data_IF_315982825250
#
_entry.id   IF_315982825250
#
_cell.length_a   1.000
_cell.length_b   1.000
_cell.length_c   1.000
_cell.angle_alpha   90.00
_cell.angle_beta   90.00
_cell.angle_gamma   90.00
#
_symmetry.space_group_name_H-M   'P 1'
#
loop_
_entity.id
_entity.type
_entity.pdbx_description
1 polymer ?
#
# COMPACT_ATOMS: atom_id res chain seq x y z
N UNK A 1 -10.70 26.88 23.60
CA UNK A 1 -9.98 26.42 24.78
C UNK A 1 -8.74 25.61 24.24
N UNK A 2 -7.30 26.26 24.11
CA UNK A 2 -6.18 26.03 23.43
C UNK A 2 -5.49 24.58 24.02
N UNK A 3 -5.69 23.62 23.98
CA UNK A 3 -5.14 22.57 24.36
C UNK A 3 -3.02 22.21 23.59
N UNK A 4 -2.55 22.87 25.05
CA UNK A 4 -1.05 22.77 24.32
C UNK A 4 -0.67 21.68 25.58
N UNK A 5 -0.35 20.06 24.18
CA UNK A 5 0.33 18.91 24.68
C UNK A 5 1.97 19.02 25.40
N UNK A 6 1.77 19.91 26.29
CA UNK A 6 3.65 19.54 26.45
C UNK A 6 3.77 18.42 26.50
N UNK A 7 4.82 17.40 25.51
CA UNK A 7 5.94 16.88 25.23
C UNK A 7 6.63 16.79 26.10
N UNK A 8 6.75 15.99 27.36
CA UNK A 8 8.02 15.58 28.44
C UNK A 8 8.47 14.43 27.46
N UNK A 9 9.82 14.74 27.20
CA UNK A 9 11.06 13.57 26.93
C UNK A 9 11.45 12.93 28.59
N UNK A 10 11.67 12.53 28.84
CA UNK A 10 12.73 11.36 29.49
C UNK A 10 13.77 10.99 28.97
N UNK A 11 14.61 11.31 29.99
CA UNK A 11 16.41 11.14 29.48
C UNK A 11 16.73 9.88 29.52
N UNK A 12 17.88 9.93 28.24
CA UNK A 12 18.38 8.92 27.47
C UNK A 12 19.44 8.28 28.37
N UNK A 13 18.86 6.73 28.74
CA UNK A 13 20.23 5.57 29.32
C UNK A 13 20.42 5.27 27.85
N UNK A 14 21.96 5.60 27.58
CA UNK A 14 23.11 4.78 26.70
C UNK A 14 22.81 3.53 26.23
N UNK A 15 22.68 2.88 24.21
CA UNK A 15 23.21 1.66 24.65
C UNK A 15 22.07 0.87 23.94
N UNK A 16 21.11 1.40 22.68
CA UNK A 16 20.46 0.61 21.67
C UNK A 16 19.89 1.38 20.97
N UNK A 17 20.35 1.37 19.71
CA UNK A 17 18.93 2.10 18.66
C UNK A 17 17.87 1.26 18.53
N UNK A 18 17.07 1.37 19.42
CA UNK A 18 15.67 0.75 19.07
C UNK A 18 14.92 1.58 17.68
N UNK A 19 14.27 0.60 17.58
CA UNK A 19 13.34 1.05 15.75
C UNK A 19 12.67 2.38 16.18
N UNK A 20 12.83 3.65 14.98
CA UNK A 20 12.30 4.41 15.12
C UNK A 20 10.70 4.54 15.26
N UNK A 21 10.49 4.04 16.16
CA UNK A 21 8.78 4.18 16.92
C UNK A 21 8.59 5.36 17.82
N UNK A 22 7.38 5.79 17.80
CA UNK A 22 6.78 6.82 18.72
C UNK A 22 5.79 5.67 19.72
N UNK A 23 5.68 5.90 20.64
CA UNK A 23 4.48 5.68 21.43
C UNK A 23 3.81 6.80 22.09
N UNK A 24 2.78 7.22 22.28
CA UNK A 24 2.15 8.42 22.73
C UNK A 24 1.13 7.89 23.55
N UNK A 25 0.91 7.91 24.69
CA UNK A 25 -0.06 7.65 25.91
C UNK A 25 -1.03 8.89 25.96
N UNK A 26 -1.78 8.04 25.97
CA UNK A 26 -3.76 9.12 25.55
C UNK A 26 -3.90 9.11 27.27
N UNK A 27 -4.62 10.34 27.52
CA UNK A 27 -5.10 10.72 28.66
C UNK A 27 -6.07 9.74 29.37
N UNK A 28 -6.47 9.17 28.41
CA UNK A 28 -7.59 7.85 29.35
C UNK A 28 -7.26 6.30 29.19
N UNK A 29 -5.67 6.47 29.55
CA UNK A 29 -4.86 5.57 29.55
C UNK A 29 -3.91 4.35 28.16
N UNK A 30 -5.07 4.72 27.47
CA UNK A 30 -4.55 4.11 26.18
C UNK A 30 -3.53 4.58 25.36
N UNK A 31 -3.32 3.80 24.49
CA UNK A 31 -1.54 4.40 23.85
C UNK A 31 -1.55 3.78 22.38
N UNK A 32 -0.78 5.17 21.64
CA UNK A 32 -0.66 4.84 20.01
C UNK A 32 0.64 4.64 19.48
N UNK A 33 0.83 3.67 18.85
CA UNK A 33 1.87 3.43 18.33
C UNK A 33 2.20 3.31 17.09
N UNK A 34 2.98 4.79 16.23
CA UNK A 34 3.68 4.84 14.84
C UNK A 34 4.35 4.42 14.98
N UNK A 35 4.74 3.59 13.15
CA UNK A 35 6.53 3.05 12.84
C UNK A 35 6.37 4.41 11.81
N UNK A 36 7.41 4.60 11.58
CA UNK A 36 8.39 4.84 10.13
C UNK A 36 9.23 3.72 9.96
N UNK A 37 9.12 3.37 8.56
CA UNK A 37 9.85 2.46 7.85
C UNK A 37 10.13 3.04 6.44
N UNK A 38 11.30 2.43 5.85
CA UNK A 38 11.80 2.70 4.39
C UNK A 38 10.71 1.72 3.45
N UNK A 39 10.20 1.98 2.53
CA UNK A 39 8.93 0.96 2.29
C UNK A 39 9.52 -0.02 1.38
N UNK A 40 11.28 0.57 0.73
CA UNK A 40 12.41 -0.20 0.22
C UNK A 40 12.55 -1.57 1.14
N UNK A 41 12.68 -1.70 2.54
CA UNK A 41 12.98 -2.57 3.07
C UNK A 41 12.12 -3.89 3.58
N UNK A 42 10.63 -3.34 3.34
CA UNK A 42 9.70 -3.94 3.45
C UNK A 42 8.39 -3.66 3.26
N UNK A 43 7.23 -4.58 2.77
CA UNK A 43 6.02 -4.43 2.52
C UNK A 43 5.17 -4.51 3.44
N UNK A 44 4.09 -4.44 3.26
CA UNK A 44 2.72 -4.40 4.46
C UNK A 44 2.42 -6.20 4.95
N UNK A 45 3.05 -7.04 4.47
CA UNK A 45 2.88 -8.37 4.71
C UNK A 45 4.15 -8.41 5.78
N UNK A 46 5.57 -8.11 5.37
CA UNK A 46 6.41 -8.29 5.92
C UNK A 46 6.61 -7.36 7.66
N UNK A 47 5.64 -6.31 7.59
CA UNK A 47 5.46 -5.67 8.90
C UNK A 47 4.56 -6.93 9.57
N UNK A 48 3.56 -6.89 9.13
CA UNK A 48 2.51 -7.76 9.99
C UNK A 48 3.26 -9.15 10.15
N UNK A 49 3.94 -9.78 9.73
CA UNK A 49 4.31 -10.89 10.15
C UNK A 49 5.65 -11.00 10.74
N UNK A 50 6.28 -9.56 11.48
CA UNK A 50 7.51 -9.14 12.37
C UNK A 50 6.90 -8.71 13.27
N UNK A 51 5.38 -8.26 13.45
CA UNK A 51 5.09 -7.61 14.46
C UNK A 51 4.74 -9.10 15.35
N UNK A 52 4.99 -9.14 16.92
CA UNK A 52 4.69 -10.27 17.87
C UNK A 52 3.89 -10.33 18.46
N UNK A 53 2.79 -9.10 18.59
CA UNK A 53 1.08 -9.46 18.73
C UNK A 53 1.24 -9.60 20.42
N UNK A 54 2.12 -9.03 21.16
CA UNK A 54 2.62 -9.55 22.21
C UNK A 54 3.00 -10.87 22.80
N UNK A 55 3.75 -11.85 21.96
CA UNK A 55 4.23 -12.83 22.17
C UNK A 55 5.87 -12.57 22.24
N UNK A 56 6.67 -13.07 22.68
CA UNK A 56 7.99 -13.08 23.22
C UNK A 56 8.68 -12.86 21.53
N UNK A 57 8.07 -14.07 21.15
CA UNK A 57 8.73 -13.77 19.54
C UNK A 57 7.50 -13.75 18.54
N UNK A 58 7.99 -13.35 17.30
CA UNK A 58 6.94 -13.49 16.25
C UNK A 58 6.54 -14.80 15.85
N UNK A 59 5.00 -14.81 15.21
CA UNK A 59 4.57 -16.41 15.05
C UNK A 59 5.53 -17.08 13.86
N UNK A 60 5.94 -16.21 12.78
CA UNK A 60 6.60 -16.40 11.92
C UNK A 60 8.31 -15.71 11.84
N UNK A 61 9.05 -16.70 11.68
CA UNK A 61 10.36 -16.48 11.84
C UNK A 61 11.05 -15.38 10.48
N UNK A 62 11.01 -13.97 10.79
CA UNK A 62 11.86 -13.19 9.28
C UNK A 62 13.13 -14.28 8.64
N UNK A 63 13.09 -14.15 7.47
CA UNK A 63 13.84 -14.73 6.68
C UNK A 63 14.58 -14.00 5.74
N UNK A 64 15.85 -12.99 5.77
CA UNK A 64 16.94 -12.70 4.69
C UNK A 64 16.99 -13.73 3.30
N UNK A 65 16.45 -13.31 2.34
CA UNK A 65 16.74 -13.96 1.10
C UNK A 65 16.65 -13.06 0.28
N UNK A 66 16.65 -11.85 0.09
CA UNK A 66 16.84 -10.61 -1.17
C UNK A 66 17.23 -10.84 -2.02
N UNK A 67 18.60 -11.96 -2.60
CA UNK A 67 18.94 -12.58 -3.55
C UNK A 67 17.79 -13.67 -4.50
N UNK A 68 16.79 -13.96 -4.10
CA UNK A 68 15.69 -14.20 -4.59
C UNK A 68 15.24 -13.83 -5.81
N UNK A 69 15.17 -12.36 -5.25
CA UNK A 69 14.23 -11.29 -6.11
C UNK A 69 15.51 -10.35 -7.39
N UNK A 70 16.83 -10.82 -7.41
CA UNK A 70 17.93 -10.30 -7.71
C UNK A 70 17.89 -10.67 -9.17
N UNK A 71 17.99 -9.52 -9.89
CA UNK A 71 17.68 -10.08 -11.60
C UNK A 71 19.08 -11.11 -12.18
N UNK A 72 19.85 -11.68 -11.09
CA UNK A 72 20.97 -12.93 -11.66
C UNK A 72 20.23 -14.06 -11.43
N UNK A 73 18.87 -14.39 -10.70
CA UNK A 73 18.41 -15.17 -10.61
C UNK A 73 17.06 -15.54 -11.55
N UNK A 74 16.72 -14.31 -12.16
CA UNK A 74 15.84 -14.06 -13.54
C UNK A 74 16.31 -14.90 -14.46
N UNK A 75 17.70 -15.68 -14.60
CA UNK A 75 18.14 -16.69 -15.63
C UNK A 75 17.33 -17.48 -16.42
N UNK A 76 15.88 -17.54 -16.50
CA UNK A 76 14.78 -18.65 -17.08
C UNK A 76 14.54 -17.26 -18.29
N UNK A 77 15.44 -17.89 -19.32
CA UNK A 77 15.28 -17.69 -21.34
C UNK A 77 14.45 -16.95 -21.57
N UNK A 78 14.24 -15.50 -21.02
CA UNK A 78 13.89 -14.64 -21.80
C UNK A 78 14.57 -13.52 -22.64
N UNK A 79 15.18 -14.36 -23.68
CA UNK A 79 16.02 -13.01 -24.72
C UNK A 79 14.93 -11.45 -25.34
N UNK A 80 13.65 -11.26 -24.75
CA UNK A 80 13.02 -10.37 -24.26
C UNK A 80 13.78 -9.65 -23.29
N UNK A 81 14.17 -8.00 -23.12
CA UNK A 81 13.67 -7.52 -21.96
C UNK A 81 11.85 -7.95 -21.48
N UNK A 82 11.54 -7.23 -20.33
CA UNK A 82 10.69 -7.04 -19.70
C UNK A 82 9.99 -5.58 -20.67
N UNK A 83 8.78 -6.04 -21.36
CA UNK A 83 8.03 -4.75 -22.26
C UNK A 83 8.18 -3.56 -20.98
N UNK A 84 8.73 -2.72 -20.91
CA UNK A 84 8.56 -1.88 -20.02
C UNK A 84 7.21 -1.47 -20.53
N UNK A 85 6.16 -1.50 -19.54
CA UNK A 85 4.87 -0.76 -19.37
C UNK A 85 5.10 0.42 -20.21
N UNK A 86 4.71 1.37 -21.40
CA UNK A 86 5.22 2.45 -21.90
C UNK A 86 4.87 3.67 -21.42
N UNK A 87 5.67 3.85 -19.94
CA UNK A 87 5.80 5.07 -18.93
C UNK A 87 6.47 6.03 -20.95
N UNK A 88 5.34 6.35 -21.23
CA UNK A 88 6.12 8.00 -22.08
C UNK A 88 7.80 8.59 -21.78
N UNK A 89 8.50 7.79 -22.32
CA UNK A 89 9.84 8.15 -21.90
C UNK A 89 10.13 9.83 -21.88
N UNK A 90 9.86 10.23 -21.40
CA UNK A 90 10.45 11.64 -21.74
C UNK A 90 9.56 12.90 -22.52
N UNK A 91 8.58 12.57 -22.78
CA UNK A 91 7.81 13.74 -23.52
C UNK A 91 7.57 14.51 -22.33
N UNK A 92 8.43 16.28 -22.70
CA UNK A 92 7.69 17.23 -21.76
C UNK A 92 6.09 17.33 -21.76
N UNK A 93 5.20 16.47 -21.03
CA UNK A 93 4.12 16.73 -21.14
C UNK A 93 4.06 16.94 -19.88
N UNK A 94 3.38 18.77 -19.75
CA UNK A 94 3.14 19.42 -18.48
C UNK A 94 1.99 18.10 -17.58
N UNK A 95 2.50 17.11 -16.69
CA UNK A 95 1.43 16.87 -16.14
C UNK A 95 0.83 17.73 -15.66
N UNK A 96 -0.58 17.57 -15.83
CA UNK A 96 -1.52 18.80 -15.38
C UNK A 96 -2.01 18.33 -13.66
N UNK A 97 -0.78 17.22 -13.42
CA UNK A 97 -1.56 16.92 -12.02
C UNK A 97 -0.69 18.46 -11.23
N UNK A 98 -1.56 18.95 -10.43
CA UNK A 98 -0.37 19.68 -9.24
C UNK A 98 0.56 18.29 -8.20
N UNK A 99 1.65 18.47 -8.54
CA UNK A 99 2.72 17.51 -7.64
C UNK A 99 2.09 18.34 -6.17
N UNK A 100 1.40 17.79 -5.28
CA UNK A 100 0.84 17.99 -4.24
C UNK A 100 2.36 18.59 -3.37
N UNK A 101 2.33 19.70 -3.33
CA UNK A 101 3.00 20.57 -2.37
C UNK A 101 1.91 20.21 -1.09
N UNK A 102 2.48 20.61 -0.05
CA UNK A 102 1.99 20.28 1.35
C UNK A 102 0.77 21.25 1.38
N UNK A 103 0.93 22.13 0.62
CA UNK A 103 -0.57 23.39 0.61
C UNK A 103 -1.38 23.14 -0.23
N UNK A 104 -2.17 21.97 -0.68
CA UNK A 104 -2.96 21.83 -1.52
C UNK A 104 -4.31 20.91 -1.16
N UNK A 105 -4.95 22.04 0.06
CA UNK A 105 -5.92 21.92 0.74
C UNK A 105 -6.78 20.31 0.77
N UNK A 106 -5.71 19.64 0.49
CA UNK A 106 -6.31 18.39 0.62
C UNK A 106 -6.96 17.69 2.02
N UNK A 107 -8.13 16.99 1.93
CA UNK A 107 -8.51 16.16 2.82
C UNK A 107 -8.90 14.98 2.63
N UNK A 108 -8.28 14.28 4.45
CA UNK A 108 -8.43 13.16 4.37
C UNK A 108 -9.82 12.79 4.77
N UNK A 109 -10.16 11.85 4.03
CA UNK A 109 -11.92 11.73 4.77
C UNK A 109 -11.55 9.96 4.71
N UNK A 110 -12.37 9.06 5.82
CA UNK A 110 -12.35 8.21 5.50
C UNK A 110 -14.11 7.16 5.49
N UNK A 111 -14.44 6.74 4.43
CA UNK A 111 -15.30 6.16 3.85
C UNK A 111 -15.76 4.23 4.81
N UNK A 112 -16.28 4.09 5.17
CA UNK A 112 -16.42 2.82 5.54
C UNK A 112 -18.21 1.84 5.00
N UNK A 113 -17.49 0.65 4.64
CA UNK A 113 -18.60 0.01 3.65
C UNK A 113 -18.89 -1.45 4.22
N UNK A 114 -20.36 -2.07 4.76
CA UNK A 114 -21.20 -2.75 5.31
C UNK A 114 -20.56 -3.64 3.94
N UNK A 115 -21.63 -5.02 4.30
CA UNK A 115 -21.70 -6.34 3.85
C UNK A 115 -23.30 -5.86 2.84
N UNK A 116 -24.54 -4.74 3.39
CA UNK A 116 -25.09 -4.58 2.90
C UNK A 116 -24.61 -3.84 1.27
N UNK A 117 -23.91 -3.01 1.89
CA UNK A 117 -22.91 -2.10 0.40
C UNK A 117 -22.41 -2.53 -0.49
N UNK A 118 -21.69 -3.51 -0.10
CA UNK A 118 -21.05 -4.77 -1.22
C UNK A 118 -22.03 -5.85 -1.50
N UNK A 119 -22.91 -6.18 -1.41
CA UNK A 119 -23.84 -6.54 -1.43
C UNK A 119 -25.01 -6.04 -2.50
N UNK A 120 -25.19 -4.57 -2.52
CA UNK A 120 -25.70 -4.00 -3.44
C UNK A 120 -25.33 -3.52 -4.53
N UNK A 121 -24.06 -3.36 -4.63
CA UNK A 121 -22.84 -2.85 -5.51
C UNK A 121 -22.52 -4.29 -6.36
N UNK A 122 -22.43 -5.32 -5.86
CA UNK A 122 -22.77 -6.46 -6.53
C UNK A 122 -23.85 -6.97 -7.19
N UNK A 123 -24.90 -6.60 -6.91
CA UNK A 123 -26.41 -6.62 -7.48
C UNK A 123 -26.05 -6.15 -9.03
N UNK A 124 -25.59 -4.95 -9.31
CA UNK A 124 -25.38 -3.97 -10.33
C UNK A 124 -24.60 -4.66 -11.19
N UNK A 125 -23.66 -5.95 -11.26
CA UNK A 125 -22.57 -6.80 -11.96
C UNK A 125 -23.27 -7.25 -12.99
N UNK A 126 -22.61 -7.57 -14.00
CA UNK A 126 -23.34 -8.65 -14.97
C UNK A 126 -23.02 -9.69 -14.24
N UNK A 127 -24.09 -10.83 -14.56
CA UNK A 127 -24.78 -11.68 -13.75
C UNK A 127 -23.53 -12.87 -13.63
N UNK A 128 -22.20 -12.68 -14.73
CA UNK A 128 -21.34 -13.90 -14.61
C UNK A 128 -20.33 -13.10 -13.27
N UNK A 129 -20.26 -11.82 -13.25
CA UNK A 129 -19.11 -11.60 -12.65
C UNK A 129 -20.44 -11.34 -10.83
N UNK A 130 -21.02 -11.60 -10.62
CA UNK A 130 -21.75 -11.26 -9.17
C UNK A 130 -21.26 -12.53 -8.22
N UNK A 131 -21.14 -13.46 -8.66
CA UNK A 131 -20.57 -14.46 -8.23
C UNK A 131 -18.75 -15.03 -7.55
N UNK A 132 -18.40 -14.08 -8.65
CA UNK A 132 -16.81 -14.46 -8.82
C UNK A 132 -16.27 -13.06 -8.87
N UNK A 133 -16.76 -11.55 -8.34
CA UNK A 133 -15.63 -10.39 -7.79
C UNK A 133 -15.64 -10.59 -6.56
N UNK A 134 -14.30 -10.19 -6.23
CA UNK A 134 -14.13 -10.25 -4.97
C UNK A 134 -14.58 -8.77 -4.65
N UNK A 135 -14.28 -8.61 -2.91
CA UNK A 135 -14.60 -7.64 -1.97
C UNK A 135 -13.76 -6.50 -2.77
N UNK A 136 -12.44 -6.55 -3.02
CA UNK A 136 -11.56 -5.66 -3.44
C UNK A 136 -12.27 -5.52 -4.84
N UNK A 137 -12.25 -6.30 -5.90
CA UNK A 137 -12.79 -5.80 -7.56
C UNK A 137 -13.68 -4.54 -7.26
N UNK A 138 -14.70 -5.29 -6.96
CA UNK A 138 -16.21 -4.41 -6.16
C UNK A 138 -16.01 -2.68 -6.08
N UNK A 139 -14.66 -2.40 -5.15
CA UNK A 139 -14.21 -1.41 -3.90
C UNK A 139 -13.76 -0.89 -4.83
N UNK A 140 -12.45 -1.31 -5.47
CA UNK A 140 -11.25 -0.69 -6.41
C UNK A 140 -12.16 -0.07 -7.70
N UNK A 141 -12.79 -0.87 -8.34
CA UNK A 141 -13.85 -0.17 -9.65
C UNK A 141 -14.60 0.91 -9.40
N UNK A 142 -14.97 0.61 -8.02
CA UNK A 142 -16.32 1.89 -7.28
C UNK A 142 -15.59 3.10 -7.04
N UNK A 143 -14.64 2.83 -6.17
CA UNK A 143 -13.43 4.20 -6.30
C UNK A 143 -12.68 4.66 -7.42
N UNK A 144 -11.81 3.66 -8.02
CA UNK A 144 -11.60 4.24 -9.49
C UNK A 144 -12.18 5.26 -10.25
N UNK A 145 -14.12 4.50 -10.38
CA UNK A 145 -14.95 5.71 -10.63
C UNK A 145 -14.96 6.92 -10.35
N UNK A 146 -15.59 6.83 -8.77
CA UNK A 146 -15.89 7.25 -8.04
C UNK A 146 -14.79 8.97 -8.28
N UNK A 147 -13.51 8.40 -8.18
CA UNK A 147 -12.46 9.61 -8.22
C UNK A 147 -11.95 9.98 -9.68
N UNK A 148 -12.13 9.16 -10.55
CA UNK A 148 -12.35 9.71 -12.02
C UNK A 148 -13.38 11.11 -12.23
N UNK A 149 -14.37 10.23 -11.71
CA UNK A 149 -15.74 11.71 -11.98
C UNK A 149 -15.22 13.11 -11.03
N UNK A 150 -14.67 12.78 -10.00
CA UNK A 150 -14.73 13.59 -8.81
C UNK A 150 -13.58 14.76 -9.60
N UNK A 151 -12.69 14.21 -10.03
CA UNK A 151 -11.14 15.14 -10.84
C UNK A 151 -11.83 15.67 -11.72
N UNK A 152 -13.08 15.52 -12.46
CA UNK A 152 -13.22 16.52 -13.77
C UNK A 152 -12.66 16.83 -14.54
N UNK A 153 -11.38 15.62 -15.07
CA UNK A 153 -9.96 16.24 -16.16
C UNK A 153 -11.18 16.63 -17.25
N UNK A 154 -10.52 17.69 -17.71
CA UNK A 154 -10.81 17.96 -18.74
C UNK A 154 -10.78 17.10 -20.13
N UNK A 155 -10.89 16.90 -21.14
CA UNK A 155 -11.04 16.03 -21.67
C UNK A 155 -10.03 16.78 -22.56
N UNK A 156 -8.72 17.07 -22.68
CA UNK A 156 -7.91 17.31 -23.79
C UNK A 156 -7.77 16.60 -25.31
N UNK A 157 -7.83 16.44 -26.35
CA UNK A 157 -7.43 16.68 -27.39
C UNK A 157 -6.74 15.25 -27.46
N UNK A 158 -6.56 13.90 -27.90
CA UNK A 158 -6.41 12.87 -27.47
C UNK A 158 -6.41 11.69 -26.33
N UNK A 159 -7.11 11.59 -26.02
CA UNK A 159 -7.43 10.39 -25.30
C UNK A 159 -7.33 10.28 -23.72
N UNK A 160 -7.61 10.64 -22.63
CA UNK A 160 -7.16 10.91 -20.94
C UNK A 160 -7.29 9.56 -20.86
N UNK A 161 -6.12 8.33 -21.02
CA UNK A 161 -5.92 7.56 -20.50
C UNK A 161 -5.79 7.30 -18.66
N UNK A 162 -6.51 6.64 -17.97
CA UNK A 162 -6.70 6.56 -16.93
C UNK A 162 -6.73 5.47 -16.72
N UNK A 163 -5.64 4.98 -15.60
CA UNK A 163 -4.90 3.72 -15.15
C UNK A 163 -5.28 3.55 -13.54
N UNK A 164 -5.61 2.28 -12.86
CA UNK A 164 -5.91 1.68 -11.91
C UNK A 164 -4.69 0.91 -11.16
N UNK A 165 -3.65 1.02 -10.51
CA UNK A 165 -2.57 0.32 -10.21
C UNK A 165 -2.84 -0.34 -9.02
N UNK A 166 -2.29 -1.36 -8.85
CA UNK A 166 -2.41 -2.06 -7.01
C UNK A 166 -1.48 -2.65 -6.91
N UNK A 167 -0.74 -3.15 -5.39
CA UNK A 167 0.30 -4.16 -5.36
C UNK A 167 -0.01 -5.55 -5.34
N UNK A 168 0.02 -6.41 -5.98
CA UNK A 168 0.25 -7.88 -5.53
C UNK A 168 0.88 -8.54 -5.15
N UNK A 169 0.50 -9.40 -4.33
CA UNK A 169 1.24 -10.42 -3.14
C UNK A 169 1.36 -11.80 -4.00
N UNK A 170 3.08 -11.59 -4.27
CA UNK A 170 3.52 -12.83 -5.57
C UNK A 170 3.92 -14.16 -4.39
N UNK A 171 3.76 -14.28 -3.04
CA UNK A 171 4.81 -14.96 -2.17
C UNK A 171 4.13 -16.56 -2.46
N UNK A 172 2.43 -16.23 -2.71
CA UNK A 172 1.79 -17.05 -3.26
C UNK A 172 1.75 -17.92 -4.16
N UNK A 173 2.29 -17.30 -5.29
CA UNK A 173 2.59 -17.65 -6.71
C UNK A 173 3.22 -19.27 -6.99
N UNK A 174 2.84 -19.78 -6.78
CA UNK A 174 3.28 -21.74 -7.22
C UNK A 174 4.45 -21.43 -8.43
N UNK A 175 4.02 -20.92 -9.34
CA UNK A 175 5.20 -20.66 -10.72
C UNK A 175 6.62 -19.63 -10.08
N UNK A 176 6.66 -19.59 -8.88
CA UNK A 176 8.28 -19.10 -8.41
C UNK A 176 8.82 -19.85 -7.94
N UNK A 177 10.09 -19.54 -8.89
CA UNK A 177 11.32 -20.41 -8.78
C UNK A 177 12.35 -19.51 -8.53
N UNK A 178 12.87 -19.75 -7.35
CA UNK A 178 12.47 -20.35 -6.13
C UNK A 178 11.72 -19.77 -5.74
N UNK A 179 10.33 -20.32 -5.08
CA UNK A 179 9.87 -20.05 -4.25
C UNK A 179 10.33 -19.12 -2.96
N UNK A 180 9.59 -17.99 -2.66
CA UNK A 180 9.68 -17.36 -1.40
C UNK A 180 9.51 -17.90 0.13
N UNK A 181 10.08 -17.72 1.07
CA UNK A 181 10.48 -18.36 2.07
C UNK A 181 9.01 -18.08 2.38
N UNK A 182 7.85 -18.48 3.83
CA UNK A 182 6.84 -18.09 4.62
C UNK A 182 7.27 -16.47 5.22
N UNK A 183 8.73 -16.61 5.59
CA UNK A 183 9.12 -15.56 6.76
C UNK A 183 10.07 -14.01 5.37
N UNK A 184 9.70 -14.38 4.36
CA UNK A 184 10.51 -13.01 3.67
C UNK A 184 9.74 -12.17 3.74
#
# INVERSE_FOLDING_TARGET
MTNDARLRRTPEGAGARRPRGCDTRLLCGGFVFALRLNHTMCDAAGIVHGASRGLPAPTITPTWSRELLSSACSRSNSSSPPAEPAYDDGGDVPVPLPLPGDDMGMAMRTFTFYPADLSAMKKELPPRLRNTATTFDVLAACLWRTRTAALQTPPAPGELETRLVFAADFRGVRELDPQLPTGY
#
